data_IF_706327337064
#
_entry.id   IF_706327337064
#
_cell.length_a   1.000
_cell.length_b   1.000
_cell.length_c   1.000
_cell.angle_alpha   90.00
_cell.angle_beta   90.00
_cell.angle_gamma   90.00
#
_symmetry.space_group_name_H-M   'P 1'
#
loop_
_entity.id
_entity.type
_entity.pdbx_description
1 polymer ?
#
# COMPACT_ATOMS: atom_id res chain seq x y z
N UNK A 1 53.59 1.83 -30.70
CA UNK A 1 53.14 1.94 -31.88
C UNK A 1 52.86 2.91 -32.12
N UNK A 2 52.11 4.34 -31.70
CA UNK A 2 52.46 5.16 -32.20
C UNK A 2 53.36 6.05 -32.48
N UNK A 3 54.69 5.67 -31.85
CA UNK A 3 56.22 6.37 -32.22
C UNK A 3 56.71 5.54 -33.99
N UNK A 4 56.08 4.49 -34.49
CA UNK A 4 56.15 3.89 -35.10
C UNK A 4 55.59 4.00 -36.38
N UNK A 5 53.89 4.99 -35.99
CA UNK A 5 53.29 5.37 -37.41
C UNK A 5 53.53 6.54 -37.55
N UNK A 6 54.01 7.80 -36.51
CA UNK A 6 54.81 9.07 -37.12
C UNK A 6 56.46 9.03 -37.62
N UNK A 7 57.40 7.93 -37.04
CA UNK A 7 58.67 7.52 -37.74
C UNK A 7 58.14 6.91 -39.34
N UNK A 8 57.44 6.08 -39.51
CA UNK A 8 56.39 5.57 -40.83
C UNK A 8 56.40 7.18 -41.67
N UNK A 9 55.70 7.91 -41.07
CA UNK A 9 55.35 9.37 -41.72
C UNK A 9 56.33 10.26 -42.18
N UNK A 10 57.26 10.45 -41.02
CA UNK A 10 58.87 11.07 -41.25
C UNK A 10 59.63 10.54 -42.25
N UNK A 11 59.81 9.36 -42.12
CA UNK A 11 60.79 8.88 -42.93
C UNK A 11 60.35 8.76 -44.82
N UNK A 12 58.94 8.80 -45.12
CA UNK A 12 58.44 8.41 -46.26
C UNK A 12 58.16 9.54 -47.00
N UNK A 13 57.59 11.04 -45.65
CA UNK A 13 57.37 12.05 -46.33
C UNK A 13 58.62 12.79 -47.25
N UNK A 14 59.53 12.32 -47.17
CA UNK A 14 61.10 12.54 -47.60
C UNK A 14 61.36 12.38 -48.89
N UNK A 15 60.91 11.24 -48.86
CA UNK A 15 61.25 10.05 -50.05
C UNK A 15 60.40 10.34 -51.67
N UNK A 16 59.69 11.36 -51.43
CA UNK A 16 58.95 12.24 -52.83
C UNK A 16 58.96 13.96 -52.85
N UNK A 17 59.33 14.40 -51.87
CA UNK A 17 59.89 15.93 -52.08
C UNK A 17 60.46 16.84 -53.03
N UNK A 18 60.63 15.87 -54.33
CA UNK A 18 61.47 16.27 -55.35
C UNK A 18 60.64 16.29 -56.68
N UNK A 19 59.38 15.33 -56.77
CA UNK A 19 58.86 15.31 -58.17
C UNK A 19 57.07 15.70 -58.56
N UNK A 20 57.07 16.13 -59.68
CA UNK A 20 56.16 17.28 -60.44
C UNK A 20 54.76 16.56 -60.02
N UNK A 21 54.20 17.83 -59.32
CA UNK A 21 53.13 17.06 -58.82
C UNK A 21 51.60 17.00 -59.27
N UNK A 22 51.79 17.45 -60.73
CA UNK A 22 50.81 16.80 -61.30
C UNK A 22 50.87 15.12 -62.52
N UNK A 23 52.18 14.77 -61.64
CA UNK A 23 52.18 13.36 -62.74
C UNK A 23 51.02 12.10 -61.85
N UNK A 24 50.46 11.65 -62.50
CA UNK A 24 49.37 10.88 -61.84
C UNK A 24 50.15 9.64 -61.49
N UNK A 25 51.36 8.87 -61.37
CA UNK A 25 51.68 7.95 -60.88
C UNK A 25 52.39 8.27 -59.66
N UNK A 26 52.55 9.85 -59.44
CA UNK A 26 52.86 10.24 -58.14
C UNK A 26 51.86 9.88 -56.91
N UNK A 27 50.53 10.56 -57.45
CA UNK A 27 49.34 11.13 -57.20
C UNK A 27 48.72 9.33 -56.66
N UNK A 28 48.96 8.50 -57.56
CA UNK A 28 47.99 7.14 -57.08
C UNK A 28 49.22 6.89 -55.79
N UNK A 29 50.75 6.97 -56.08
CA UNK A 29 51.32 6.13 -55.08
C UNK A 29 51.26 6.90 -53.51
N UNK A 30 50.81 8.37 -53.14
CA UNK A 30 50.42 9.04 -52.71
C UNK A 30 49.08 8.41 -51.48
N UNK A 31 47.94 8.05 -52.93
CA UNK A 31 47.21 7.75 -52.63
C UNK A 31 47.21 6.08 -51.48
N UNK A 32 47.78 5.50 -52.29
CA UNK A 32 47.84 3.75 -51.56
C UNK A 32 49.01 4.23 -50.54
N UNK A 33 49.77 4.84 -50.18
CA UNK A 33 50.54 5.13 -49.14
C UNK A 33 49.70 5.33 -47.97
N UNK A 34 48.51 6.59 -48.08
CA UNK A 34 47.55 6.72 -47.33
C UNK A 34 46.46 5.85 -47.32
N UNK A 35 46.13 5.43 -48.16
CA UNK A 35 45.48 3.81 -47.59
C UNK A 35 45.66 2.75 -46.74
N UNK A 36 47.06 2.43 -47.21
CA UNK A 36 47.94 2.16 -46.08
C UNK A 36 47.97 2.26 -44.49
N UNK A 37 48.14 3.81 -44.31
CA UNK A 37 47.75 4.37 -43.20
C UNK A 37 46.52 4.37 -42.76
N UNK A 38 45.95 4.88 -43.37
CA UNK A 38 44.50 4.66 -42.58
C UNK A 38 44.27 3.18 -42.51
N UNK A 39 44.63 2.29 -43.09
CA UNK A 39 43.99 0.31 -42.57
C UNK A 39 44.57 0.52 -41.56
N UNK A 40 46.10 0.92 -41.09
CA UNK A 40 46.67 0.46 -39.68
C UNK A 40 46.17 1.31 -38.84
N UNK A 41 45.59 2.54 -38.95
CA UNK A 41 44.89 3.40 -37.90
C UNK A 41 43.68 2.37 -37.76
N UNK A 42 42.75 2.30 -38.39
CA UNK A 42 42.12 1.23 -38.26
C UNK A 42 41.75 0.17 -37.65
N UNK A 43 42.91 -0.79 -37.40
CA UNK A 43 43.25 -1.78 -37.39
C UNK A 43 43.89 -1.42 -35.59
N UNK A 44 44.35 -0.31 -35.53
CA UNK A 44 44.83 0.19 -33.94
C UNK A 44 43.62 0.43 -33.32
N UNK A 45 42.79 1.40 -33.85
CA UNK A 45 41.58 2.17 -33.06
C UNK A 45 40.90 0.69 -33.36
N UNK A 46 40.66 -0.41 -33.89
CA UNK A 46 39.57 -1.76 -33.77
C UNK A 46 40.61 -2.38 -32.08
N UNK A 47 41.95 -2.60 -32.41
CA UNK A 47 42.53 -3.04 -31.31
C UNK A 47 42.43 -2.33 -29.35
N UNK A 48 42.46 -0.99 -29.51
CA UNK A 48 41.97 -0.46 -28.57
C UNK A 48 40.83 -0.25 -28.34
N UNK A 49 39.74 -0.61 -28.78
CA UNK A 49 38.04 -0.49 -29.08
C UNK A 49 38.19 -1.91 -27.99
N UNK A 50 38.98 -2.53 -28.35
CA UNK A 50 38.76 -4.37 -27.70
C UNK A 50 39.45 -4.12 -26.18
N UNK A 51 40.65 -3.56 -26.22
CA UNK A 51 41.11 -3.21 -24.63
C UNK A 51 40.16 -2.39 -23.77
N UNK A 52 39.45 -0.90 -24.26
CA UNK A 52 38.62 -0.41 -23.54
C UNK A 52 37.76 -1.52 -23.27
N UNK A 53 36.96 -1.91 -24.06
CA UNK A 53 36.24 -2.71 -23.81
C UNK A 53 35.95 -3.89 -22.74
N UNK A 54 36.96 -4.71 -22.83
CA UNK A 54 37.79 -5.27 -21.60
C UNK A 54 37.88 -4.37 -20.59
N UNK A 55 38.81 -3.48 -20.16
CA UNK A 55 38.92 -2.56 -18.97
C UNK A 55 37.36 -2.10 -18.58
N UNK A 56 36.22 -1.51 -19.44
CA UNK A 56 35.05 -1.69 -19.21
C UNK A 56 34.73 -2.80 -18.16
N UNK A 57 34.13 -3.83 -18.56
CA UNK A 57 33.97 -5.34 -18.11
C UNK A 57 34.82 -4.86 -16.67
N UNK A 58 35.66 -5.37 -16.40
CA UNK A 58 36.88 -5.14 -15.86
C UNK A 58 36.54 -3.90 -14.44
N UNK A 59 36.19 -3.03 -14.89
CA UNK A 59 35.85 -2.03 -14.02
C UNK A 59 33.99 -2.35 -13.27
N UNK A 60 33.52 -2.86 -14.37
CA UNK A 60 31.59 -3.04 -13.81
C UNK A 60 32.11 -4.54 -12.72
N UNK A 61 32.73 -5.38 -12.91
CA UNK A 61 33.14 -6.70 -11.65
C UNK A 61 33.82 -5.80 -10.77
N UNK A 62 34.14 -4.66 -10.72
CA UNK A 62 34.94 -4.18 -9.22
C UNK A 62 33.79 -3.93 -8.64
N UNK A 63 32.55 -2.53 -9.32
CA UNK A 63 31.62 -2.18 -8.79
C UNK A 63 30.95 -3.29 -8.38
N UNK A 64 30.90 -4.61 -8.80
CA UNK A 64 29.81 -5.54 -8.39
C UNK A 64 30.52 -6.31 -6.85
N UNK A 65 31.64 -5.87 -6.62
CA UNK A 65 31.92 -6.08 -5.53
C UNK A 65 31.53 -5.14 -4.10
N UNK A 66 31.45 -4.25 -4.44
CA UNK A 66 30.64 -3.14 -3.82
C UNK A 66 29.58 -3.68 -3.31
N UNK A 67 28.85 -4.05 -4.37
CA UNK A 67 27.17 -4.94 -3.93
C UNK A 67 27.18 -5.85 -3.51
N UNK A 68 27.98 -6.28 -2.89
CA UNK A 68 28.01 -8.03 -2.18
C UNK A 68 28.57 -7.44 -0.55
N UNK A 69 29.15 -6.14 -0.37
CA UNK A 69 29.60 -6.20 1.08
C UNK A 69 28.02 -6.04 1.83
N UNK A 70 28.03 -5.77 3.00
CA UNK A 70 26.10 -5.90 3.78
C UNK A 70 25.59 -4.19 3.65
N UNK A 71 24.56 -4.44 3.26
CA UNK A 71 23.89 -3.18 2.80
C UNK A 71 22.92 -2.96 3.67
N UNK A 72 23.12 -1.66 4.06
CA UNK A 72 22.24 -0.99 5.21
C UNK A 72 20.73 -0.45 3.76
N UNK A 73 19.68 -0.68 4.69
CA UNK A 73 18.80 0.17 4.01
C UNK A 73 18.41 1.95 4.32
N UNK A 74 17.81 2.48 3.26
CA UNK A 74 17.84 3.68 3.35
C UNK A 74 16.45 4.15 2.86
N UNK A 75 15.81 5.53 2.56
CA UNK A 75 14.65 6.19 1.59
C UNK A 75 15.54 7.25 1.17
N UNK A 76 15.47 7.50 -0.08
CA UNK A 76 15.98 8.32 -1.05
C UNK A 76 14.48 9.48 -1.13
N UNK A 77 15.23 10.63 -0.50
CA UNK A 77 14.77 11.70 -0.47
C UNK A 77 14.52 12.92 -1.76
N UNK A 78 15.16 13.35 -1.64
CA UNK A 78 16.13 14.35 -3.00
C UNK A 78 17.05 14.40 -3.43
N UNK A 79 16.97 13.87 -4.98
CA UNK A 79 18.19 14.70 -6.60
C UNK A 79 18.97 15.99 -5.47
N UNK A 80 20.32 16.02 -5.51
CA UNK A 80 20.84 17.40 -5.32
C UNK A 80 21.71 17.88 -6.52
N UNK A 81 22.28 16.96 -7.00
CA UNK A 81 23.56 16.81 -8.34
C UNK A 81 23.57 15.72 -9.88
N UNK A 82 23.95 15.62 -10.22
CA UNK A 82 24.20 14.63 -11.35
C UNK A 82 25.10 13.35 -10.31
N UNK A 83 25.63 13.16 -9.52
CA UNK A 83 26.19 12.33 -8.69
C UNK A 83 25.82 12.35 -7.20
N UNK A 84 24.64 13.42 -6.71
CA UNK A 84 24.82 13.38 -5.40
C UNK A 84 23.31 13.73 -4.94
N UNK A 85 22.74 12.78 -3.84
CA UNK A 85 21.58 12.98 -3.32
C UNK A 85 21.83 12.67 -1.79
N UNK A 86 20.45 13.03 -1.54
CA UNK A 86 20.37 12.97 0.35
C UNK A 86 19.28 12.22 0.07
N UNK A 87 19.40 11.18 1.13
CA UNK A 87 19.19 9.64 1.99
C UNK A 87 18.52 10.39 3.17
N UNK A 88 17.49 9.48 3.13
CA UNK A 88 17.14 8.96 4.98
C UNK A 88 17.70 7.24 5.45
N UNK A 89 18.63 7.10 6.18
CA UNK A 89 18.78 5.86 6.87
C UNK A 89 17.65 5.64 7.17
N UNK A 90 17.30 4.32 7.72
CA UNK A 90 16.59 4.21 8.80
C UNK A 90 16.71 4.27 10.07
N UNK A 91 18.36 4.63 10.58
CA UNK A 91 18.55 5.10 11.52
C UNK A 91 17.70 6.80 11.80
N UNK A 92 17.23 7.02 11.13
CA UNK A 92 16.60 8.50 10.98
C UNK A 92 17.41 9.76 11.00
N UNK A 93 18.18 9.10 10.75
CA UNK A 93 19.91 10.55 10.15
C UNK A 93 19.65 10.79 8.73
N UNK A 94 19.67 12.20 8.24
CA UNK A 94 19.70 12.32 7.03
C UNK A 94 21.39 12.13 6.76
N UNK A 95 21.52 11.71 5.43
CA UNK A 95 23.27 11.76 4.53
C UNK A 95 23.15 12.56 3.15
N UNK A 96 23.97 12.86 2.90
CA UNK A 96 24.77 13.64 1.71
C UNK A 96 25.13 12.37 1.18
N UNK A 97 24.66 11.91 -0.29
CA UNK A 97 25.85 10.66 -0.41
C UNK A 97 25.96 10.91 -1.94
N UNK A 98 27.14 9.97 -2.01
CA UNK A 98 27.08 10.00 -3.77
C UNK A 98 26.76 8.60 -4.76
N UNK A 99 25.61 8.84 -5.33
CA UNK A 99 24.92 7.98 -6.48
C UNK A 99 25.93 7.07 -7.17
N UNK A 100 25.84 6.12 -6.93
CA UNK A 100 26.51 5.09 -8.13
C UNK A 100 26.14 5.20 -9.74
N UNK A 101 27.11 5.41 -10.30
CA UNK A 101 26.66 5.91 -12.15
C UNK A 101 25.96 4.43 -12.47
N UNK A 102 26.35 3.47 -11.92
CA UNK A 102 25.20 2.48 -12.90
C UNK A 102 24.07 2.07 -12.45
N UNK A 103 23.43 3.25 -11.82
CA UNK A 103 21.78 3.69 -11.50
C UNK A 103 21.26 4.18 -12.52
N UNK A 104 19.79 3.30 -12.92
CA UNK A 104 18.77 4.49 -13.50
C UNK A 104 18.30 5.68 -12.65
N UNK A 105 19.00 6.57 -13.29
CA UNK A 105 17.96 7.75 -12.47
C UNK A 105 16.38 8.07 -12.56
N UNK A 106 15.98 7.84 -13.42
CA UNK A 106 14.79 7.72 -13.64
C UNK A 106 13.47 6.58 -12.47
N UNK A 107 13.66 5.91 -12.29
CA UNK A 107 13.54 4.86 -11.56
C UNK A 107 13.84 5.50 -10.15
N UNK A 108 14.72 6.67 -9.79
CA UNK A 108 15.18 7.13 -8.73
C UNK A 108 13.78 8.06 -8.10
N UNK A 109 12.95 7.92 -7.75
CA UNK A 109 11.71 8.56 -7.14
C UNK A 109 11.40 9.30 -5.63
N UNK A 110 11.30 10.19 -5.69
CA UNK A 110 11.00 10.53 -3.71
C UNK A 110 10.58 8.92 -2.97
N UNK A 111 11.33 9.11 -1.64
CA UNK A 111 10.69 8.21 -0.66
C UNK A 111 11.22 6.75 -1.49
N UNK A 112 11.30 6.30 -2.51
CA UNK A 112 12.07 4.65 -2.97
C UNK A 112 12.96 3.78 -2.26
N UNK A 113 12.94 3.19 -1.87
CA UNK A 113 13.58 2.02 -1.41
C UNK A 113 15.26 2.37 -1.53
N UNK A 114 16.37 2.22 -0.99
CA UNK A 114 17.68 2.27 -1.77
C UNK A 114 18.64 1.59 -0.72
N UNK A 115 19.47 0.79 -0.89
CA UNK A 115 20.37 0.57 -0.41
C UNK A 115 21.83 0.96 -0.36
N UNK A 116 21.87 0.81 0.41
CA UNK A 116 23.35 1.65 1.36
C UNK A 116 24.49 1.35 1.91
N UNK A 117 25.72 1.20 1.42
CA UNK A 117 27.04 0.52 1.92
C UNK A 117 27.10 1.01 3.53
N UNK A 118 27.50 0.74 4.63
CA UNK A 118 27.31 -0.05 5.75
C UNK A 118 28.56 1.42 5.90
N UNK A 119 29.46 1.45 5.55
CA UNK A 119 30.90 2.44 6.34
C UNK A 119 30.66 3.87 5.60
N UNK A 120 30.48 3.73 4.55
CA UNK A 120 30.90 5.04 3.50
C UNK A 120 29.27 5.12 2.97
N UNK A 121 28.19 5.34 3.20
CA UNK A 121 26.47 5.58 3.08
C UNK A 121 26.56 5.84 1.65
N UNK A 122 27.46 5.40 0.94
CA UNK A 122 27.22 5.05 -0.74
C UNK A 122 25.84 4.70 -1.29
N UNK A 123 25.14 5.41 -2.18
CA UNK A 123 23.98 4.63 -2.77
C UNK A 123 24.54 3.82 -3.70
N UNK A 124 24.17 2.53 -3.52
CA UNK A 124 24.70 0.79 -4.05
C UNK A 124 23.92 0.49 -5.41
N UNK A 125 22.49 0.58 -4.82
CA UNK A 125 21.16 0.32 -5.73
C UNK A 125 20.11 0.64 -5.29
N UNK A 126 19.13 0.14 -5.80
CA UNK A 126 17.54 0.42 -5.42
C UNK A 126 16.70 -0.97 -4.84
N UNK A 127 16.24 -1.17 -3.70
CA UNK A 127 15.51 -2.12 -3.20
C UNK A 127 14.33 -2.39 -3.70
N UNK A 128 13.92 -3.35 -4.24
CA UNK A 128 12.28 -3.25 -4.79
C UNK A 128 11.43 -2.86 -3.35
N UNK A 129 10.48 -2.56 -3.90
CA UNK A 129 9.74 -2.23 -2.23
C UNK A 129 9.30 -3.55 -1.75
N UNK A 130 10.11 -4.56 -1.30
CA UNK A 130 9.53 -5.38 -0.14
C UNK A 130 8.76 -4.29 1.40
N UNK A 131 7.85 -4.67 1.22
CA UNK A 131 6.42 -3.94 2.47
C UNK A 131 7.68 -5.03 3.52
N UNK A 132 7.76 -3.93 4.59
CA UNK A 132 7.79 -4.47 6.14
C UNK A 132 6.81 -5.88 6.01
N UNK A 133 7.41 -6.96 6.74
CA UNK A 133 6.78 -8.10 6.48
C UNK A 133 5.67 -8.06 7.87
N UNK A 134 5.17 -6.28 8.29
CA UNK A 134 4.02 -6.07 9.09
C UNK A 134 2.64 -6.01 8.34
N UNK A 135 2.98 -5.26 6.65
CA UNK A 135 1.79 -4.84 6.26
C UNK A 135 2.01 -6.47 5.02
N UNK A 136 0.37 -6.79 5.65
CA UNK A 136 0.26 -8.33 5.37
C UNK A 136 -0.61 -8.14 4.10
N UNK A 137 -0.15 -7.87 2.84
CA UNK A 137 -1.54 -7.94 1.57
C UNK A 137 -2.09 -9.00 1.78
N UNK A 138 -3.23 -8.81 1.81
CA UNK A 138 -3.99 -10.20 1.96
C UNK A 138 -3.97 -10.71 0.11
N UNK A 139 -3.39 -11.98 0.65
CA UNK A 139 -3.27 -12.76 -0.87
C UNK A 139 -4.63 -13.06 -1.57
N UNK A 140 -4.81 -13.43 -2.47
CA UNK A 140 -5.88 -14.53 -3.19
C UNK A 140 -6.49 -15.45 -1.97
N UNK A 141 -5.14 -16.05 -1.86
CA UNK A 141 -6.03 -17.16 -0.86
C UNK A 141 -6.42 -16.73 0.53
N UNK A 142 -5.95 -15.32 1.24
CA UNK A 142 -6.19 -15.18 2.19
C UNK A 142 -8.02 -14.18 2.24
N UNK A 143 -8.55 -14.09 1.22
CA UNK A 143 -9.81 -13.55 1.02
C UNK A 143 -10.89 -14.04 2.01
N UNK A 144 -11.32 -13.04 2.73
CA UNK A 144 -12.51 -13.79 3.73
C UNK A 144 -13.48 -14.34 3.33
N UNK A 145 -13.95 -15.58 3.46
CA UNK A 145 -15.36 -16.16 2.62
C UNK A 145 -16.69 -15.49 2.93
N UNK A 146 -17.25 -14.47 3.40
CA UNK A 146 -17.98 -13.37 3.36
C UNK A 146 -18.43 -12.87 3.13
N UNK A 147 -19.59 -13.30 2.25
CA UNK A 147 -20.65 -12.67 1.14
C UNK A 147 -21.48 -11.65 1.62
N UNK A 148 -21.92 -10.87 0.97
CA UNK A 148 -23.13 -9.47 0.87
C UNK A 148 -24.63 -10.07 1.42
N UNK A 149 -24.69 -11.84 1.12
CA UNK A 149 -25.95 -12.31 1.58
C UNK A 149 -25.83 -13.00 2.88
N UNK A 150 -24.41 -13.33 3.85
CA UNK A 150 -24.03 -13.82 5.32
C UNK A 150 -24.44 -12.09 5.88
N UNK A 151 -24.14 -11.05 5.48
CA UNK A 151 -24.98 -9.89 6.44
C UNK A 151 -26.36 -9.40 6.04
N UNK A 152 -27.03 -10.01 7.54
CA UNK A 152 -28.50 -9.62 7.21
C UNK A 152 -28.76 -8.40 7.54
N UNK A 153 -29.92 -7.79 6.44
CA UNK A 153 -29.90 -6.04 6.45
C UNK A 153 -29.30 -5.14 6.30
N UNK A 154 -29.02 -3.58 6.53
CA UNK A 154 -28.25 -2.75 6.25
C UNK A 154 -28.29 -2.27 4.46
N UNK A 155 -29.44 -2.50 3.95
CA UNK A 155 -29.54 -2.27 2.59
C UNK A 155 -28.96 -1.25 2.00
N UNK A 156 -29.58 0.22 2.63
CA UNK A 156 -28.65 1.17 2.53
C UNK A 156 -26.96 1.68 2.64
N UNK A 157 -26.81 1.50 3.88
CA UNK A 157 -25.14 1.31 3.73
C UNK A 157 -24.84 0.34 2.70
N UNK A 158 -24.96 -1.18 2.49
CA UNK A 158 -24.61 -1.80 1.64
C UNK A 158 -24.21 -1.19 0.15
N UNK A 159 -25.77 -0.68 -0.21
CA UNK A 159 -26.13 0.50 -1.75
C UNK A 159 -25.03 1.24 -1.51
N UNK A 160 -24.73 2.37 -0.62
CA UNK A 160 -23.93 3.30 -0.24
C UNK A 160 -22.19 2.80 -0.70
N UNK A 161 -21.92 1.83 0.19
CA UNK A 161 -20.76 1.41 -0.18
C UNK A 161 -20.49 0.73 -1.65
N UNK A 162 -21.29 0.22 -2.36
CA UNK A 162 -21.08 -0.41 -3.51
C UNK A 162 -20.97 0.82 -4.24
N UNK A 163 -21.81 2.01 -4.40
CA UNK A 163 -21.61 3.32 -5.37
C UNK A 163 -20.20 3.67 -5.00
N UNK A 164 -19.99 4.12 -3.72
CA UNK A 164 -18.63 4.61 -3.30
C UNK A 164 -17.24 3.78 -3.83
N UNK A 165 -17.27 2.42 -3.94
CA UNK A 165 -16.34 1.39 -3.95
C UNK A 165 -15.93 0.38 -5.53
N UNK A 166 -17.02 0.20 -5.55
CA UNK A 166 -17.14 -1.01 -6.38
C UNK A 166 -17.89 -0.30 -7.61
N UNK A 167 -18.63 0.43 -8.31
CA UNK A 167 -19.00 1.41 -9.28
C UNK A 167 -17.67 1.83 -9.75
N UNK A 168 -16.79 3.12 -9.22
CA UNK A 168 -15.83 3.70 -9.58
C UNK A 168 -14.53 2.75 -10.13
N UNK A 169 -14.50 1.21 -9.82
CA UNK A 169 -13.45 0.24 -9.75
C UNK A 169 -14.41 -0.32 -11.46
N UNK A 170 -15.10 -0.66 -11.63
CA UNK A 170 -16.04 -1.55 -12.19
C UNK A 170 -16.28 -0.77 -13.65
N UNK A 171 -16.88 0.45 -13.44
CA UNK A 171 -17.33 1.90 -14.40
C UNK A 171 -16.91 2.83 -14.23
N UNK A 172 -15.75 2.99 -14.21
CA UNK A 172 -14.65 4.23 -14.30
C UNK A 172 -15.00 5.10 -15.16
N UNK A 173 -15.66 4.96 -16.39
CA UNK A 173 -16.24 5.67 -17.62
C UNK A 173 -17.23 5.95 -17.47
N UNK A 174 -18.02 5.91 -16.79
CA UNK A 174 -19.29 6.67 -16.37
C UNK A 174 -19.22 8.03 -15.70
N UNK A 175 -18.76 8.16 -14.67
CA UNK A 175 -18.06 8.49 -14.02
C UNK A 175 -17.27 10.06 -15.04
N UNK A 176 -16.56 10.01 -15.69
CA UNK A 176 -15.80 10.18 -16.62
C UNK A 176 -16.93 11.28 -17.22
N UNK A 177 -18.06 10.46 -18.19
CA UNK A 177 -18.75 10.84 -19.18
C UNK A 177 -19.47 12.03 -18.19
N UNK A 178 -20.31 11.54 -17.47
CA UNK A 178 -21.03 12.71 -16.08
C UNK A 178 -20.44 13.66 -16.14
N UNK A 179 -19.18 13.73 -15.92
CA UNK A 179 -18.23 14.55 -14.94
C UNK A 179 -18.32 15.05 -13.69
N UNK A 180 -18.19 13.60 -13.09
CA UNK A 180 -18.57 13.83 -11.37
C UNK A 180 -17.25 12.99 -10.73
N UNK A 181 -16.70 13.60 -10.18
CA UNK A 181 -15.34 13.13 -9.39
C UNK A 181 -15.84 11.87 -8.77
N UNK A 182 -15.30 10.67 -8.95
CA UNK A 182 -15.53 9.01 -7.52
C UNK A 182 -14.73 9.47 -6.19
N UNK A 183 -15.55 9.16 -5.39
CA UNK A 183 -14.85 9.36 -4.16
C UNK A 183 -13.85 8.89 -4.08
N UNK A 184 -12.96 9.79 -3.40
CA UNK A 184 -11.45 9.24 -2.74
C UNK A 184 -11.34 8.06 -1.45
N UNK A 185 -12.11 8.55 -0.24
CA UNK A 185 -12.29 7.58 0.76
C UNK A 185 -13.79 7.72 1.35
N UNK A 186 -14.08 6.31 2.21
CA UNK A 186 -14.90 6.10 2.76
C UNK A 186 -14.98 5.53 4.07
N UNK A 187 -15.85 6.92 5.03
CA UNK A 187 -15.35 6.55 6.67
C UNK A 187 -16.81 5.63 6.65
N UNK A 188 -17.04 4.69 7.79
CA UNK A 188 -17.46 4.04 8.18
C UNK A 188 -17.59 4.09 9.91
N UNK A 189 -18.71 4.84 10.56
CA UNK A 189 -18.78 4.83 11.56
C UNK A 189 -20.28 4.52 12.16
N UNK A 190 -19.69 4.77 13.77
CA UNK A 190 -21.19 3.52 14.59
C UNK A 190 -20.89 3.16 15.57
N UNK A 191 -21.77 2.87 16.76
CA UNK A 191 -21.57 1.62 18.20
C UNK A 191 -20.50 0.73 17.09
N UNK A 192 -19.72 -0.02 18.35
CA UNK A 192 -19.33 -1.43 18.16
C UNK A 192 -20.49 -2.38 17.84
N UNK A 193 -20.08 -3.55 17.52
CA UNK A 193 -20.76 -4.44 17.18
C UNK A 193 -21.95 -4.56 16.13
N UNK A 194 -21.54 -3.82 15.43
CA UNK A 194 -23.17 -3.85 13.99
C UNK A 194 -22.15 -3.67 12.70
N UNK A 195 -21.14 -4.75 12.69
CA UNK A 195 -20.61 -5.15 11.31
C UNK A 195 -19.86 -4.52 10.62
N UNK A 196 -19.06 -3.80 11.05
CA UNK A 196 -18.20 -2.71 9.92
C UNK A 196 -17.22 -3.03 9.32
N UNK A 197 -16.64 -3.77 10.03
CA UNK A 197 -15.52 -5.02 9.78
C UNK A 197 -15.40 -6.18 8.63
N UNK A 198 -17.16 -6.50 9.17
CA UNK A 198 -17.67 -7.48 8.41
C UNK A 198 -18.32 -7.02 6.92
N UNK A 199 -18.83 -5.94 6.58
CA UNK A 199 -19.09 -5.62 5.21
C UNK A 199 -17.93 -4.91 4.38
N UNK A 200 -16.78 -4.52 5.47
CA UNK A 200 -15.65 -4.40 4.41
C UNK A 200 -14.85 -5.52 4.15
N UNK A 201 -14.82 -6.53 4.77
CA UNK A 201 -15.00 -8.31 4.21
C UNK A 201 -15.41 -9.02 3.30
N UNK A 202 -16.80 -8.30 3.32
CA UNK A 202 -17.63 -8.52 2.31
C UNK A 202 -17.63 -7.90 1.00
N UNK A 203 -16.63 -6.68 1.13
CA UNK A 203 -16.60 -6.02 -0.20
C UNK A 203 -15.47 -6.45 -0.80
N UNK A 204 -14.18 -6.83 0.45
CA UNK A 204 -12.85 -7.47 -0.07
C UNK A 204 -13.03 -8.61 -1.23
N UNK A 205 -13.84 -9.52 -0.70
CA UNK A 205 -14.52 -10.61 -1.10
C UNK A 205 -15.06 -10.44 -2.93
N UNK A 206 -16.19 -9.58 -2.98
CA UNK A 206 -16.51 -9.17 -4.35
C UNK A 206 -16.06 -8.41 -5.27
N UNK A 207 -15.04 -7.80 -4.70
CA UNK A 207 -13.91 -6.46 -5.42
C UNK A 207 -12.87 -7.97 -6.13
N UNK A 208 -12.86 -7.47 -7.49
CA UNK A 208 -11.62 -7.98 -7.76
C UNK A 208 -10.13 -7.45 -7.39
N UNK A 209 -10.01 -6.17 -6.89
CA UNK A 209 -9.36 -4.88 -6.68
C UNK A 209 -8.29 -6.30 -5.90
N UNK A 210 -7.09 -5.11 -5.17
CA UNK A 210 -5.94 -6.27 -4.58
C UNK A 210 -6.55 -5.36 -3.12
N UNK A 211 -6.93 -6.23 -2.36
CA UNK A 211 -7.31 -5.46 -0.62
C UNK A 211 -5.90 -5.40 0.28
N UNK A 212 -5.94 -4.59 0.88
CA UNK A 212 -4.79 -4.38 1.79
C UNK A 212 -5.48 -3.90 3.26
N UNK A 213 -5.21 -4.93 4.07
CA UNK A 213 -5.95 -4.73 5.82
C UNK A 213 -4.84 -4.10 6.52
N UNK A 214 -5.07 -2.94 7.00
CA UNK A 214 -4.12 -2.35 8.00
C UNK A 214 -4.92 -2.03 9.40
N UNK A 215 -3.98 -2.45 10.82
CA UNK A 215 -4.91 -1.81 12.22
C UNK A 215 -4.59 -0.52 12.30
N UNK A 216 -5.35 0.33 12.85
CA UNK A 216 -4.87 1.76 12.77
C UNK A 216 -4.01 1.72 14.51
N UNK A 217 -3.47 0.46 15.12
CA UNK A 217 -2.54 0.62 16.39
C UNK A 217 -1.36 0.07 15.65
N UNK A 218 -0.98 -0.68 14.37
CA UNK A 218 -0.21 -1.33 14.01
C UNK A 218 0.99 -0.06 13.53
N UNK A 219 0.26 1.33 13.31
CA UNK A 219 1.12 2.19 12.61
C UNK A 219 1.68 3.02 13.75
N UNK A 220 0.85 2.71 15.19
CA UNK A 220 2.44 2.97 16.68
C UNK A 220 3.13 1.84 16.59
N UNK A 221 4.63 2.73 16.61
CA UNK A 221 5.74 1.58 16.72
C UNK A 221 6.04 2.31 17.99
N UNK A 222 7.28 1.22 18.80
CA UNK A 222 7.98 1.92 19.41
C UNK A 222 9.10 3.17 18.89
N UNK A 223 9.80 2.68 17.94
CA UNK A 223 10.29 3.04 17.12
C UNK A 223 9.97 4.37 16.31
N UNK A 224 10.95 5.58 16.81
CA UNK A 224 10.22 7.10 16.15
C UNK A 224 10.71 7.18 14.93
N UNK A 225 9.74 7.53 14.08
CA UNK A 225 9.79 7.29 12.47
C UNK A 225 9.32 6.46 11.76
N UNK A 226 9.53 5.29 12.59
CA UNK A 226 8.92 4.16 11.83
C UNK A 226 7.15 4.19 11.05
N UNK A 227 6.19 4.66 12.14
CA UNK A 227 5.20 4.98 11.56
C UNK A 227 5.29 5.83 10.43
N UNK A 228 5.38 7.00 10.08
CA UNK A 228 5.44 7.79 8.93
C UNK A 228 6.34 7.07 7.94
N UNK A 229 7.03 6.15 8.08
CA UNK A 229 7.70 5.44 7.25
C UNK A 229 6.61 3.84 6.39
N UNK A 230 6.36 3.52 7.98
CA UNK A 230 4.83 2.83 7.18
C UNK A 230 3.82 3.07 6.49
N UNK A 231 3.16 4.11 6.66
CA UNK A 231 2.01 4.92 5.54
C UNK A 231 2.35 4.98 4.65
N UNK A 232 3.94 5.54 4.12
CA UNK A 232 4.21 5.72 3.05
C UNK A 232 4.75 4.62 2.03
N UNK A 233 4.96 3.51 3.40
CA UNK A 233 4.91 1.88 2.19
C UNK A 233 4.03 1.11 1.81
N UNK A 234 3.26 1.26 2.79
CA UNK A 234 1.27 1.25 2.69
C UNK A 234 0.67 1.38 1.55
N UNK A 235 0.87 3.04 1.26
CA UNK A 235 0.22 3.90 -0.13
C UNK A 235 1.39 3.45 -1.55
N UNK A 236 2.37 3.06 -1.33
CA UNK A 236 3.27 2.88 -2.64
C UNK A 236 3.02 1.24 -2.79
N UNK A 237 2.77 0.46 -1.54
CA UNK A 237 2.20 -0.80 -2.06
C UNK A 237 0.84 -0.80 -3.37
N UNK A 238 0.03 -0.35 -2.36
CA UNK A 238 -1.45 0.47 -3.03
C UNK A 238 -1.15 0.96 -4.35
N UNK A 239 -0.27 1.86 -4.48
CA UNK A 239 -0.22 2.04 -6.21
C UNK A 239 0.80 1.16 -6.88
N UNK A 240 1.64 0.60 -6.67
CA UNK A 240 1.92 -0.62 -7.20
C UNK A 240 1.11 -1.81 -7.71
N UNK A 241 -0.25 -1.69 -6.98
CA UNK A 241 -0.90 -3.41 -7.09
C UNK A 241 -1.99 -2.41 -7.18
N UNK A 242 -2.72 -1.22 -8.13
CA UNK A 242 -3.48 -1.27 -8.63
C UNK A 242 -4.40 -1.46 -9.43
N UNK A 243 -5.50 -1.75 -9.48
CA UNK A 243 -6.31 -1.38 -8.11
C UNK A 243 -6.26 -1.78 -7.41
N UNK A 244 -6.77 -1.33 -6.30
CA UNK A 244 -6.32 -1.71 -4.83
C UNK A 244 -7.39 -1.14 -3.69
N UNK A 245 -7.72 -1.77 -2.59
CA UNK A 245 -8.69 -1.02 -1.70
C UNK A 245 -8.00 -1.13 -0.35
N UNK A 246 -7.53 -0.11 0.12
CA UNK A 246 -6.90 0.16 1.67
C UNK A 246 -8.34 -0.01 2.88
N UNK A 247 -7.98 -1.00 3.33
CA UNK A 247 -8.96 -1.03 4.72
C UNK A 247 -8.33 -0.46 5.94
N UNK A 248 -8.73 0.67 6.84
CA UNK A 248 -7.90 0.89 7.72
C UNK A 248 -9.15 0.54 8.91
N UNK A 249 -8.90 -0.14 10.04
CA UNK A 249 -9.84 -0.55 10.93
C UNK A 249 -9.18 0.09 12.25
N UNK A 250 -10.09 0.77 12.90
CA UNK A 250 -9.72 1.33 14.36
C UNK A 250 -8.91 2.82 14.32
N UNK A 251 -9.50 3.73 13.30
CA UNK A 251 -8.60 5.00 13.22
C UNK A 251 -8.40 5.64 14.56
N UNK A 252 -9.42 5.93 15.39
CA UNK A 252 -9.29 6.57 16.53
C UNK A 252 -8.52 6.29 17.10
N UNK A 253 -7.40 5.04 16.80
CA UNK A 253 -5.78 5.18 17.65
C UNK A 253 -5.40 6.05 16.82
N UNK A 254 -5.06 6.62 15.86
CA UNK A 254 -4.43 7.73 15.08
C UNK A 254 -4.90 8.82 15.06
N UNK A 255 -6.12 8.95 14.86
CA UNK A 255 -6.45 10.28 14.08
C UNK A 255 -7.87 10.71 15.48
N UNK A 256 -7.03 11.36 16.96
CA UNK A 256 -7.85 11.97 17.89
C UNK A 256 -7.89 13.14 17.96
N UNK A 257 -8.39 14.02 18.15
CA UNK A 257 -8.41 15.25 18.12
C UNK A 257 -7.58 16.42 19.12
N UNK A 258 -7.39 15.29 20.14
CA UNK A 258 -6.25 15.99 21.59
C UNK A 258 -5.07 15.71 21.28
N UNK A 259 -4.13 16.43 20.71
CA UNK A 259 -2.97 16.05 20.98
C UNK A 259 -2.16 16.88 22.28
N UNK A 260 -1.90 16.71 23.34
CA UNK A 260 -0.79 17.44 24.20
C UNK A 260 0.93 17.49 24.04
N UNK A 261 0.78 18.76 23.16
CA UNK A 261 2.20 18.76 22.53
C UNK A 261 3.48 18.54 23.89
N UNK A 262 3.21 17.99 24.84
CA UNK A 262 3.99 17.52 26.12
C UNK A 262 4.27 16.23 26.05
N UNK A 263 4.20 15.28 25.29
CA UNK A 263 4.09 13.61 25.63
C UNK A 263 5.07 13.47 24.19
N UNK A 264 6.07 13.45 23.86
CA UNK A 264 6.81 12.49 22.83
C UNK A 264 5.67 11.47 22.09
N UNK A 265 4.74 10.49 22.63
CA UNK A 265 4.27 9.54 22.15
C UNK A 265 3.45 10.13 20.91
N UNK A 266 2.80 11.17 21.84
CA UNK A 266 1.63 11.81 21.05
C UNK A 266 1.93 13.03 19.48
N UNK A 267 3.09 13.44 19.86
CA UNK A 267 4.00 13.72 18.92
C UNK A 267 4.52 12.88 17.78
N UNK A 268 4.60 11.69 17.80
CA UNK A 268 4.91 10.83 16.90
C UNK A 268 3.48 10.46 16.13
N UNK A 269 2.14 10.12 16.77
CA UNK A 269 1.05 9.50 16.34
C UNK A 269 0.65 10.83 15.66
N UNK A 270 1.07 12.47 15.78
CA UNK A 270 0.55 13.42 15.42
C UNK A 270 1.35 13.46 13.80
N UNK A 271 2.17 12.91 13.42
CA UNK A 271 3.33 13.20 12.32
C UNK A 271 2.76 11.80 11.65
N UNK A 272 2.30 10.46 11.90
CA UNK A 272 1.54 9.83 11.63
C UNK A 272 0.23 10.12 10.59
N UNK A 273 -0.57 10.21 11.39
CA UNK A 273 -2.14 11.17 10.95
C UNK A 273 -1.68 12.34 9.73
N UNK A 274 -0.28 13.44 9.72
CA UNK A 274 0.00 14.40 9.24
C UNK A 274 0.66 13.53 8.01
N UNK A 275 1.67 12.42 7.84
CA UNK A 275 1.87 11.82 6.15
C UNK A 275 0.61 11.24 5.92
N UNK A 276 -0.31 10.18 6.50
CA UNK A 276 -1.51 10.03 6.10
C UNK A 276 -2.39 11.20 5.50
N UNK A 277 -2.71 11.90 5.91
CA UNK A 277 -3.33 12.96 5.22
C UNK A 277 -2.26 13.50 4.03
N UNK A 278 -1.34 13.43 3.67
CA UNK A 278 -0.58 14.12 2.90
C UNK A 278 -0.36 13.30 1.75
N UNK A 279 -0.62 11.91 2.00
CA UNK A 279 -0.54 10.91 1.32
C UNK A 279 -2.05 10.87 0.40
N UNK A 280 -2.82 11.10 1.29
CA UNK A 280 -3.92 10.95 0.94
C UNK A 280 -4.56 11.99 -0.31
N UNK A 281 -4.12 12.97 -0.01
CA UNK A 281 -4.14 14.54 -0.52
C UNK A 281 -3.46 14.33 -2.14
N UNK A 282 -2.16 13.41 -2.03
CA UNK A 282 -1.17 13.36 -3.22
C UNK A 282 -1.61 12.58 -4.03
N UNK A 283 -2.67 11.76 -4.28
CA UNK A 283 -3.55 10.76 -5.01
C UNK A 283 -3.63 11.79 -6.38
N UNK A 284 -2.98 11.49 -7.82
CA UNK A 284 -3.16 11.48 -8.91
C UNK A 284 -4.68 10.90 -9.17
N UNK A 285 -5.69 11.32 -10.00
CA UNK A 285 -7.27 10.08 -9.73
C UNK A 285 -6.68 9.45 -11.00
N UNK A 286 -5.96 8.98 -11.39
CA UNK A 286 -5.28 8.01 -12.24
C UNK A 286 -5.23 6.70 -11.74
N UNK A 287 -4.34 6.85 -10.30
CA UNK A 287 -4.26 5.90 -9.40
C UNK A 287 -5.88 5.36 -8.99
N UNK A 288 -5.98 4.05 -9.14
CA UNK A 288 -7.58 4.00 -8.87
C UNK A 288 -7.33 3.34 -7.11
N UNK A 289 -7.25 4.17 -6.32
CA UNK A 289 -7.03 3.51 -4.96
C UNK A 289 -8.28 4.20 -4.35
N UNK A 290 -8.92 3.23 -3.66
CA UNK A 290 -10.07 3.29 -2.34
C UNK A 290 -9.77 3.17 -1.25
N UNK A 291 -9.49 4.43 -0.01
CA UNK A 291 -9.65 3.94 0.97
C UNK A 291 -10.85 4.08 2.41
N UNK A 292 -10.63 2.87 2.66
CA UNK A 292 -12.22 2.38 3.98
C UNK A 292 -11.46 2.88 4.83
N UNK A 293 -12.20 3.78 5.66
CA UNK A 293 -11.60 3.74 7.50
C UNK A 293 -12.61 3.18 8.17
N UNK A 294 -12.36 2.41 9.08
CA UNK A 294 -13.63 2.41 10.19
C UNK A 294 -13.04 2.89 11.03
N UNK A 295 -14.35 3.32 12.07
CA UNK A 295 -13.98 3.75 13.52
C UNK A 295 -15.44 3.75 14.69
N UNK A 296 -15.09 3.55 15.91
CA UNK A 296 -16.23 3.66 17.07
C UNK A 296 -16.96 4.51 16.83
N UNK A 297 -15.60 5.41 17.22
CA UNK A 297 -16.15 7.01 17.86
C UNK A 297 -15.79 7.88 16.68
N UNK A 298 -16.38 8.64 15.90
CA UNK A 298 -17.22 9.54 15.47
C UNK A 298 -16.62 10.95 16.03
N UNK A 299 -16.85 10.99 17.14
CA UNK A 299 -16.64 12.25 18.01
C UNK A 299 -15.05 12.68 18.19
N UNK A 300 -14.06 11.41 18.18
CA UNK A 300 -12.81 11.70 18.97
C UNK A 300 -11.95 12.23 17.38
N UNK A 301 -12.61 12.11 16.05
CA UNK A 301 -11.71 12.18 14.92
C UNK A 301 -11.32 13.52 14.67
N UNK A 302 -10.43 13.90 14.47
CA UNK A 302 -9.90 14.90 13.50
C UNK A 302 -10.49 15.54 12.41
N UNK A 303 -11.33 16.60 12.76
CA UNK A 303 -11.65 17.21 11.43
C UNK A 303 -10.95 17.58 9.96
N UNK A 304 -9.67 17.30 9.85
CA UNK A 304 -8.98 17.39 8.82
C UNK A 304 -9.03 16.57 8.22
N UNK A 305 -9.07 15.09 8.67
CA UNK A 305 -9.77 13.89 7.83
C UNK A 305 -11.17 13.97 7.01
N UNK A 306 -12.10 14.74 7.93
CA UNK A 306 -13.69 14.59 6.94
C UNK A 306 -13.78 16.04 6.01
N UNK A 307 -12.48 16.53 5.46
CA UNK A 307 -12.58 17.75 4.51
C UNK A 307 -12.80 16.83 3.45
N UNK A 308 -13.44 17.60 2.37
CA UNK A 308 -13.90 16.87 0.65
C UNK A 308 -12.73 17.21 0.20
N UNK A 309 -12.59 15.84 -0.94
CA UNK A 309 -10.87 15.25 -1.24
C UNK A 309 -10.39 15.02 -0.37
N UNK A 310 -10.31 14.33 0.73
CA UNK A 310 -9.94 13.16 1.80
C UNK A 310 -11.14 12.27 2.04
N UNK A 311 -11.89 12.15 3.04
CA UNK A 311 -12.79 11.31 3.12
C UNK A 311 -14.52 11.60 3.06
N UNK A 312 -15.13 11.70 1.41
CA UNK A 312 -16.05 12.11 1.02
C UNK A 312 -17.48 11.57 1.42
N UNK A 313 -17.26 10.33 1.33
CA UNK A 313 -18.54 9.88 2.36
C UNK A 313 -18.08 8.82 3.32
N UNK A 314 -19.20 9.46 3.98
CA UNK A 314 -19.11 8.67 5.54
C UNK A 314 -20.70 8.13 5.72
N UNK A 315 -20.56 7.08 6.21
CA UNK A 315 -21.57 5.96 6.71
C UNK A 315 -22.25 5.32 8.02
N UNK A 316 -23.13 6.20 8.36
CA UNK A 316 -23.43 5.44 9.47
C UNK A 316 -24.33 4.21 9.36
N UNK A 317 -23.01 3.92 10.87
CA UNK A 317 -24.08 2.05 11.35
C UNK A 317 -25.08 2.13 12.79
N UNK A 318 -26.11 2.83 12.20
CA UNK A 318 -27.31 2.52 13.43
C UNK A 318 -27.03 1.50 14.14
N UNK A 319 -28.18 1.31 15.15
CA UNK A 319 -28.18 0.08 16.01
C UNK A 319 -29.63 -0.17 14.96
N UNK A 320 -29.80 -1.62 15.32
CA UNK A 320 -30.42 -2.41 14.37
C UNK A 320 -32.21 -2.55 14.37
N UNK A 321 -32.93 -1.40 13.55
CA UNK A 321 -34.32 -1.83 14.06
C UNK A 321 -34.85 -3.30 13.92
N UNK A 322 -36.17 -3.01 14.03
CA UNK A 322 -36.95 -4.23 14.25
C UNK A 322 -37.19 -5.18 12.85
N UNK A 323 -37.06 -4.48 11.91
CA UNK A 323 -37.15 -5.12 10.62
C UNK A 323 -36.18 -5.55 10.62
N UNK A 324 -34.53 -5.04 11.07
CA UNK A 324 -33.37 -5.23 10.52
C UNK A 324 -32.79 -6.27 11.32
N UNK A 325 -33.58 -6.28 12.72
CA UNK A 325 -32.72 -7.12 13.75
C UNK A 325 -33.70 -8.95 12.55
N UNK A 326 -34.76 -8.81 13.10
CA UNK A 326 -35.26 -10.09 11.84
C UNK A 326 -34.28 -10.67 10.97
N UNK A 327 -33.80 -9.39 10.00
CA UNK A 327 -32.97 -10.24 8.39
C UNK A 327 -31.57 -10.74 9.68
N UNK A 328 -31.71 -9.89 10.51
CA UNK A 328 -30.05 -10.30 11.14
C UNK A 328 -30.21 -12.00 11.30
N UNK A 329 -31.39 -12.24 12.36
CA UNK A 329 -31.69 -13.16 13.15
C UNK A 329 -31.52 -14.35 12.00
N UNK A 330 -32.31 -14.26 11.34
CA UNK A 330 -32.96 -14.96 9.91
C UNK A 330 -31.45 -15.07 9.45
N UNK A 331 -30.63 -14.66 8.42
CA UNK A 331 -29.50 -14.89 8.05
C UNK A 331 -28.88 -15.69 8.98
N UNK A 332 -28.45 -15.67 10.59
CA UNK A 332 -27.54 -16.15 11.29
C UNK A 332 -28.43 -17.64 11.66
N UNK A 333 -29.29 -17.66 12.05
CA UNK A 333 -29.89 -18.77 11.88
C UNK A 333 -30.12 -19.87 11.05
N UNK A 334 -30.30 -19.25 9.93
CA UNK A 334 -29.99 -20.27 8.90
C UNK A 334 -28.91 -21.34 8.52
N UNK A 335 -27.56 -20.96 8.89
CA UNK A 335 -26.75 -21.83 9.47
C UNK A 335 -26.63 -22.56 10.19
N UNK A 336 -27.49 -22.85 11.07
CA UNK A 336 -28.08 -23.56 12.26
C UNK A 336 -29.43 -24.69 11.91
N UNK A 337 -29.44 -25.53 12.74
CA UNK A 337 -30.10 -26.68 13.06
C UNK A 337 -30.90 -26.34 14.10
N UNK A 338 -32.40 -25.81 13.26
CA UNK A 338 -33.51 -24.89 14.44
C UNK A 338 -34.54 -25.74 14.85
N UNK A 339 -35.38 -26.15 15.61
CA UNK A 339 -36.65 -27.11 16.09
C UNK A 339 -37.62 -26.16 15.84
N UNK A 340 -38.65 -26.96 15.27
CA UNK A 340 -39.88 -26.59 15.20
C UNK A 340 -40.57 -25.57 15.98
N UNK A 341 -40.46 -25.61 17.44
CA UNK A 341 -40.86 -24.94 18.09
C UNK A 341 -40.06 -23.65 18.35
N UNK A 342 -39.30 -23.43 17.73
CA UNK A 342 -38.55 -21.79 17.88
C UNK A 342 -39.25 -20.82 16.85
N UNK A 343 -39.86 -20.39 17.66
CA UNK A 343 -40.46 -19.04 16.67
C UNK A 343 -39.78 -17.53 17.33
N UNK A 344 -38.56 -16.73 16.64
CA UNK A 344 -38.01 -15.79 16.34
C UNK A 344 -38.82 -14.11 16.21
N UNK A 345 -40.05 -14.83 16.20
CA UNK A 345 -40.66 -13.19 16.41
C UNK A 345 -41.08 -13.02 17.82
N UNK A 346 -40.93 -13.67 18.59
CA UNK A 346 -41.02 -13.16 20.22
C UNK A 346 -39.74 -12.86 20.35
N UNK A 347 -38.44 -13.14 19.84
CA UNK A 347 -37.56 -12.57 20.31
C UNK A 347 -37.25 -11.21 19.73
N UNK A 348 -37.87 -10.96 18.74
CA UNK A 348 -37.70 -9.45 17.94
C UNK A 348 -38.65 -8.55 18.15
N UNK A 349 -39.54 -8.79 18.85
CA UNK A 349 -40.45 -8.59 19.69
C UNK A 349 -40.32 -7.07 21.01
N UNK A 350 -39.37 -7.98 21.24
CA UNK A 350 -38.69 -7.25 22.98
C UNK A 350 -38.27 -5.87 22.62
N UNK A 351 -38.34 -5.06 23.35
CA UNK A 351 -37.68 -3.25 23.19
C UNK A 351 -36.32 -3.49 23.26
N UNK A 352 -35.73 -4.05 23.82
CA UNK A 352 -34.05 -4.06 24.02
C UNK A 352 -33.02 -3.50 23.13
N UNK A 353 -32.36 -2.57 23.42
CA UNK A 353 -31.41 -2.00 22.54
C UNK A 353 -30.18 -3.31 22.29
N UNK A 354 -30.09 -4.19 20.94
CA UNK A 354 -29.22 -5.24 20.66
C UNK A 354 -28.92 -4.39 19.67
N UNK A 355 -27.24 -5.13 20.00
CA UNK A 355 -26.63 -4.53 18.45
C UNK A 355 -26.42 -6.46 17.66
N UNK A 356 -25.76 -6.25 16.34
CA UNK A 356 -25.43 -7.72 15.89
C UNK A 356 -24.84 -8.64 16.22
N UNK A 357 -23.89 -8.15 16.88
CA UNK A 357 -22.61 -8.93 17.61
C UNK A 357 -23.09 -9.84 19.15
N UNK A 358 -24.26 -8.67 19.74
CA UNK A 358 -25.15 -9.51 20.27
C UNK A 358 -26.04 -10.34 20.27
N UNK A 359 -26.74 -10.49 18.93
CA UNK A 359 -27.69 -11.38 18.30
C UNK A 359 -26.88 -12.66 17.74
N UNK A 360 -25.71 -12.23 17.52
CA UNK A 360 -25.04 -13.29 16.88
C UNK A 360 -24.44 -14.21 17.95
N UNK A 361 -23.81 -13.83 19.53
CA UNK A 361 -23.91 -14.09 20.74
C UNK A 361 -24.99 -14.91 21.48
N UNK A 362 -26.14 -14.14 21.28
CA UNK A 362 -27.72 -15.36 21.87
C UNK A 362 -27.34 -16.54 20.82
N UNK A 363 -27.04 -16.41 19.79
CA UNK A 363 -27.44 -17.91 18.77
C UNK A 363 -26.37 -18.42 18.97
N UNK A 364 -25.10 -18.41 19.43
CA UNK A 364 -23.88 -19.07 19.76
C UNK A 364 -24.40 -19.78 21.07
N UNK A 365 -24.84 -18.64 22.27
CA UNK A 365 -25.06 -19.28 23.37
C UNK A 365 -26.18 -20.38 23.03
N UNK A 366 -27.37 -20.40 22.99
CA UNK A 366 -28.23 -21.35 22.84
C UNK A 366 -27.88 -22.64 21.73
N UNK A 367 -26.85 -22.42 20.74
CA UNK A 367 -26.48 -23.27 19.96
C UNK A 367 -25.27 -24.27 21.26
N UNK A 368 -24.83 -23.56 22.22
CA UNK A 368 -23.79 -23.90 22.92
C UNK A 368 -24.71 -24.71 24.14
N UNK A 369 -25.16 -24.48 24.56
CA UNK A 369 -26.64 -25.03 25.31
C UNK A 369 -26.94 -26.09 24.79
N UNK A 370 -27.52 -25.95 23.61
CA UNK A 370 -28.25 -27.48 23.04
C UNK A 370 -26.88 -28.30 22.91
N UNK A 371 -25.93 -28.38 22.01
CA UNK A 371 -24.45 -29.21 22.85
C UNK A 371 -23.52 -29.33 24.24
N UNK A 372 -24.08 -28.94 25.21
CA UNK A 372 -24.20 -29.30 26.36
C UNK A 372 -25.46 -30.46 26.49
N UNK A 373 -27.01 -30.19 26.01
CA UNK A 373 -27.33 -31.32 26.55
C UNK A 373 -27.79 -32.35 25.25
N UNK A 374 -26.20 -32.34 24.83
CA UNK A 374 -26.17 -33.24 23.45
C UNK A 374 -26.97 -33.31 22.61
N UNK A 375 -27.45 -32.62 22.33
CA UNK A 375 -28.81 -32.31 21.10
C UNK A 375 -28.51 -31.43 19.68
N UNK A 376 -28.65 -32.41 18.70
CA UNK A 376 -28.27 -31.75 17.15
C UNK A 376 -29.16 -30.82 16.95
N UNK A 377 -29.87 -30.46 17.19
CA UNK A 377 -31.37 -29.30 17.46
C UNK A 377 -31.03 -28.23 18.42
N UNK A 378 -31.14 -27.08 17.98
CA UNK A 378 -31.72 -25.62 18.95
C UNK A 378 -32.91 -25.87 19.25
N UNK A 379 -33.47 -25.96 20.44
CA UNK A 379 -35.08 -25.48 21.03
C UNK A 379 -35.58 -23.97 21.47
N UNK A 380 -36.46 -23.91 21.25
CA UNK A 380 -36.96 -22.67 22.04
C UNK A 380 -36.69 -22.18 23.42
N UNK A 381 -36.24 -22.98 24.46
CA UNK A 381 -35.91 -23.00 25.62
C UNK A 381 -34.44 -22.58 25.47
N UNK A 382 -33.70 -22.99 24.89
CA UNK A 382 -31.74 -22.48 24.67
C UNK A 382 -31.81 -21.49 24.01
N UNK A 383 -33.08 -21.03 23.09
CA UNK A 383 -32.53 -19.36 22.58
C UNK A 383 -33.26 -18.46 24.32
N UNK A 384 -34.07 -18.68 25.14
CA UNK A 384 -34.34 -17.90 25.90
C UNK A 384 -33.55 -17.84 27.14
N UNK A 385 -32.63 -19.07 27.10
CA UNK A 385 -31.39 -18.85 28.43
C UNK A 385 -30.65 -18.27 27.53
N UNK A 386 -29.88 -18.32 26.41
CA UNK A 386 -28.75 -17.44 25.47
C UNK A 386 -29.42 -15.98 25.90
N UNK A 387 -30.70 -15.64 25.22
CA UNK A 387 -30.94 -14.48 25.73
C UNK A 387 -31.10 -13.75 26.78
N UNK A 388 -31.25 -14.73 28.01
CA UNK A 388 -31.08 -14.01 29.59
C UNK A 388 -29.76 -13.31 29.56
N UNK A 389 -28.77 -15.21 29.12
CA UNK A 389 -27.13 -14.78 29.65
C UNK A 389 -26.68 -13.17 28.91
N UNK A 390 -26.91 -12.99 27.57
CA UNK A 390 -26.29 -12.21 26.67
C UNK A 390 -26.99 -10.81 26.59
N UNK A 391 -28.03 -10.50 27.21
CA UNK A 391 -29.08 -8.90 27.44
C UNK A 391 -29.13 -8.76 28.57
N UNK A 392 -29.55 -9.88 29.64
CA UNK A 392 -30.00 -9.23 30.94
C UNK A 392 -28.66 -8.64 31.81
N UNK A 393 -27.52 -9.49 30.90
CA UNK A 393 -25.93 -8.87 31.81
C UNK A 393 -26.09 -7.06 31.93
N UNK A 394 -26.57 -6.72 31.13
CA UNK A 394 -26.38 -5.06 30.96
C UNK A 394 -27.63 -4.03 31.46
N UNK A 395 -28.70 -4.74 31.77
CA UNK A 395 -29.74 -4.60 32.47
C UNK A 395 -29.82 -3.70 33.95
N UNK A 396 -28.85 -2.63 34.18
CA UNK A 396 -29.03 -1.73 35.39
C UNK A 396 -31.09 -1.82 35.17
N UNK A 397 -31.23 -2.38 36.30
CA UNK A 397 -32.81 -1.89 36.76
C UNK A 397 -32.68 -0.50 36.59
N UNK A 398 -33.58 0.03 35.96
CA UNK A 398 -34.44 1.24 35.60
C UNK A 398 -35.33 1.23 36.32
N UNK A 399 -35.77 2.05 37.75
CA UNK A 399 -36.95 2.11 38.56
C UNK A 399 -38.02 2.69 37.63
N UNK A 400 -39.06 1.84 38.25
CA UNK A 400 -40.25 1.92 37.41
C UNK A 400 -41.15 3.32 37.41
N UNK A 401 -40.41 4.50 37.87
CA UNK A 401 -40.70 5.49 38.01
C UNK A 401 -40.14 6.52 37.53
N UNK A 402 -40.04 6.88 35.53
CA UNK A 402 -39.49 7.96 35.30
C UNK A 402 -40.22 8.27 33.84
#
# INVERSE_FOLDING_TARGET
MKDQVELFHKINLQKYAGLDVNDLYVIYKRLQMQLELIQVQEDYIKEEHRNLKKEFVHAQEEVKRIKAVPLVIGQFLEPVDQNNAIIASTTGSNYYVRVLSTIDREKLKPSASVALHKQSNCLVDLVPPEADSTISMLSADEKPDVNYSDIGGLDMQKQEIREAVELPLTHAQLYKQIGIDPPRGVLLYGPPGCGKTMLAKAVAHHTTASFIRVVGSEFVQKYLGEGPRMVRDLFRLAKQNSPSVIFIDEIDAIATKRFDAQTGADREVQRILLELLNQMDGFDETANIKVIMATNRADTLDPALLRPGRMDRKIEFPLPDRRQKRLVFTTITAKMNLGEDVELEDMIARPDKISNADINAICQEAGMHAVRENRYVVNAKDFEKGYKASVLKDEAQHEFYN
#
